data_IF_071833440631
#
_entry.id   IF_071833440631
#
_cell.length_a   1.000
_cell.length_b   1.000
_cell.length_c   1.000
_cell.angle_alpha   90.00
_cell.angle_beta   90.00
_cell.angle_gamma   90.00
#
_symmetry.space_group_name_H-M   'P 1'
#
loop_
_entity.id
_entity.type
_entity.pdbx_description
1 polymer ?
#
# COMPACT_ATOMS: atom_id res chain seq x y z
N UNK A 1 10.16 -3.65 11.66
CA UNK A 1 9.22 -4.24 12.42
C UNK A 1 9.43 -4.51 13.00
N UNK A 2 9.59 -4.16 14.14
CA UNK A 2 10.10 -4.98 15.42
C UNK A 2 8.69 -4.68 16.71
N UNK A 3 7.62 -5.36 16.18
CA UNK A 3 6.54 -5.62 17.12
C UNK A 3 7.09 -6.82 17.62
N UNK A 4 6.36 -7.07 18.98
CA UNK A 4 7.01 -8.28 19.45
C UNK A 4 6.21 -9.30 19.15
N UNK A 5 4.99 -9.57 18.82
CA UNK A 5 4.40 -10.31 18.34
C UNK A 5 4.38 -10.94 16.40
N UNK A 6 4.40 -11.94 16.64
CA UNK A 6 4.63 -12.71 14.71
C UNK A 6 3.82 -12.28 14.01
N UNK A 7 3.87 -11.27 12.95
CA UNK A 7 2.90 -10.98 12.13
C UNK A 7 2.66 -11.96 10.85
N UNK A 8 1.79 -12.34 10.63
CA UNK A 8 0.84 -13.04 9.40
C UNK A 8 -0.13 -12.30 8.50
N UNK A 9 -0.32 -12.85 7.12
CA UNK A 9 -1.54 -12.65 6.86
C UNK A 9 -3.18 -13.59 7.06
N UNK A 10 -4.07 -12.92 7.56
CA UNK A 10 -4.99 -13.72 7.78
C UNK A 10 -5.45 -14.75 7.23
N UNK A 11 -5.55 -14.41 5.93
CA UNK A 11 -5.91 -14.87 4.66
C UNK A 11 -4.98 -16.18 4.11
N UNK A 12 -3.88 -16.08 4.88
CA UNK A 12 -2.52 -17.14 4.22
C UNK A 12 -2.67 -18.12 5.75
N UNK A 13 -2.89 -19.29 5.35
CA UNK A 13 -2.14 -20.38 6.72
C UNK A 13 -1.02 -20.81 6.02
N UNK A 14 0.57 -20.50 6.88
CA UNK A 14 1.47 -20.61 6.34
C UNK A 14 2.22 -22.17 7.24
N UNK A 15 1.13 -22.68 7.76
CA UNK A 15 2.50 -24.10 8.32
C UNK A 15 1.70 -25.04 7.48
N UNK A 16 1.20 -25.12 6.16
CA UNK A 16 1.28 -26.17 5.14
C UNK A 16 2.12 -27.53 5.38
N UNK A 17 1.33 -29.04 5.83
CA UNK A 17 1.80 -29.94 5.88
C UNK A 17 2.52 -30.72 4.45
N UNK A 18 3.97 -30.67 4.17
CA UNK A 18 4.20 -31.59 3.25
C UNK A 18 3.44 -32.94 3.00
N UNK A 19 2.66 -33.03 2.03
CA UNK A 19 2.37 -34.19 1.63
C UNK A 19 3.69 -35.01 0.92
N UNK A 20 3.87 -36.76 1.13
CA UNK A 20 5.15 -36.96 0.85
C UNK A 20 5.48 -37.79 -0.59
N UNK A 21 3.84 -37.22 -1.30
CA UNK A 21 4.21 -37.38 -2.36
C UNK A 21 4.43 -36.52 -3.86
N UNK A 22 4.69 -36.41 -4.33
CA UNK A 22 5.30 -35.73 -5.47
C UNK A 22 5.23 -34.29 -6.18
N UNK A 23 5.33 -33.20 -5.04
CA UNK A 23 5.65 -32.14 -5.27
C UNK A 23 6.70 -31.28 -5.65
N UNK A 24 8.00 -31.59 -6.36
CA UNK A 24 9.30 -31.10 -6.58
C UNK A 24 9.60 -29.63 -5.64
N UNK A 25 10.81 -30.02 -5.33
CA UNK A 25 11.49 -29.17 -4.04
C UNK A 25 11.39 -27.25 -4.54
N UNK A 26 10.55 -27.19 -5.56
CA UNK A 26 10.62 -25.84 -6.12
C UNK A 26 9.26 -25.14 -5.45
N UNK A 27 8.26 -25.66 -5.06
CA UNK A 27 7.20 -24.85 -4.46
C UNK A 27 7.47 -24.68 -3.21
N UNK A 28 8.51 -25.13 -2.40
CA UNK A 28 8.64 -24.76 -1.08
C UNK A 28 9.75 -23.34 -0.94
N UNK A 29 9.94 -22.55 -1.26
CA UNK A 29 10.71 -21.44 -1.37
C UNK A 29 10.08 -20.29 -1.14
N UNK A 30 8.89 -19.97 -1.52
CA UNK A 30 7.91 -18.57 -1.61
C UNK A 30 6.77 -18.94 -0.58
N UNK A 31 6.16 -18.39 0.21
CA UNK A 31 5.30 -18.68 0.98
C UNK A 31 4.15 -18.10 0.28
N UNK A 32 2.84 -18.45 -0.08
CA UNK A 32 1.87 -18.02 -0.71
C UNK A 32 1.57 -16.64 -0.19
N UNK A 33 1.37 -15.65 -1.01
CA UNK A 33 1.06 -14.18 -0.21
C UNK A 33 -0.46 -13.85 -1.07
N UNK A 34 -1.44 -13.62 -0.17
CA UNK A 34 -2.31 -12.76 -0.64
C UNK A 34 -2.46 -11.00 -1.20
N UNK A 35 -2.99 -11.02 -2.36
CA UNK A 35 -3.14 -9.34 -2.90
C UNK A 35 -3.96 -9.93 -3.51
N UNK A 36 -4.88 -8.81 -3.69
CA UNK A 36 -6.24 -8.07 -4.50
C UNK A 36 -5.78 -6.99 -5.57
N UNK A 37 -6.55 -6.95 -6.68
CA UNK A 37 -6.75 -5.51 -7.15
C UNK A 37 -7.75 -4.85 -6.42
N UNK A 38 -7.38 -3.55 -6.63
CA UNK A 38 -8.37 -2.38 -5.55
C UNK A 38 -9.40 -1.89 -6.96
N UNK A 39 -8.90 -1.95 -7.89
CA UNK A 39 -9.93 -1.32 -9.02
C UNK A 39 -9.53 0.30 -9.40
N UNK A 40 -10.78 1.16 -9.93
CA UNK A 40 -10.60 2.29 -10.42
C UNK A 40 -9.00 2.48 -10.97
N UNK A 41 -9.01 1.54 -12.11
CA UNK A 41 -7.72 1.76 -13.15
C UNK A 41 -6.37 1.39 -12.65
N UNK A 42 -5.91 1.14 -11.10
CA UNK A 42 -4.84 0.87 -10.31
C UNK A 42 -4.42 -0.79 -10.62
N UNK A 43 -3.15 -0.67 -10.93
CA UNK A 43 -2.27 -1.67 -11.20
C UNK A 43 -1.97 -1.92 -9.52
N UNK A 44 -1.99 -3.31 -9.41
CA UNK A 44 -1.21 -3.90 -8.20
C UNK A 44 0.44 -4.12 -8.30
N UNK A 45 1.21 -3.33 -7.30
CA UNK A 45 2.35 -2.86 -7.87
C UNK A 45 3.28 -4.18 -7.64
N UNK A 46 3.95 -4.70 -9.17
CA UNK A 46 4.95 -5.58 -9.25
C UNK A 46 6.33 -5.23 -9.54
N UNK A 47 6.95 -6.24 -8.48
CA UNK A 47 8.79 -6.29 -8.72
C UNK A 47 8.97 -6.33 -7.15
N UNK A 48 10.73 -6.71 -6.86
CA UNK A 48 11.15 -6.93 -5.81
C UNK A 48 11.24 -6.12 -4.65
N UNK A 49 9.83 -6.02 -4.26
CA UNK A 49 9.32 -5.01 -3.20
C UNK A 49 7.75 -5.13 -2.89
N UNK A 50 7.33 -5.15 -3.94
CA UNK A 50 6.36 -4.95 -4.33
C UNK A 50 4.56 -5.74 -3.56
N UNK A 51 3.69 -5.33 -3.81
CA UNK A 51 2.49 -5.98 -3.16
C UNK A 51 2.36 -7.72 -3.49
N UNK A 52 2.80 -8.13 -4.87
CA UNK A 52 2.83 -9.60 -5.38
C UNK A 52 3.78 -10.08 -4.44
N UNK A 53 4.86 -9.34 -4.69
CA UNK A 53 6.25 -10.39 -4.18
C UNK A 53 7.10 -10.49 -3.03
N UNK A 54 6.41 -9.07 -2.29
CA UNK A 54 6.94 -8.54 -1.11
C UNK A 54 7.06 -9.22 0.27
N UNK A 55 7.28 -9.31 1.01
CA UNK A 55 7.60 -10.11 2.11
C UNK A 55 6.79 -9.20 3.55
N UNK A 56 6.48 -7.80 3.40
CA UNK A 56 6.10 -7.09 4.41
C UNK A 56 4.73 -7.78 4.72
N UNK A 57 4.24 -7.42 6.24
CA UNK A 57 2.89 -7.61 6.76
C UNK A 57 2.43 -5.73 7.08
N UNK A 58 1.27 -5.65 6.29
CA UNK A 58 0.70 -4.56 7.01
C UNK A 58 -0.69 -4.57 6.31
N UNK A 59 -1.60 -4.37 7.93
CA UNK A 59 -2.85 -4.54 7.50
C UNK A 59 -3.61 -3.25 7.22
N UNK A 60 -3.28 -2.41 6.82
CA UNK A 60 -3.76 -0.72 6.23
C UNK A 60 -3.39 -0.81 4.44
N UNK A 61 -2.37 -1.62 4.27
CA UNK A 61 -1.84 -2.01 3.09
C UNK A 61 -3.65 -2.38 1.71
N UNK A 62 -3.85 -0.99 0.90
CA UNK A 62 -5.13 -1.50 0.29
C UNK A 62 -4.49 -2.78 -0.60
N UNK A 63 -3.35 -3.32 -1.22
CA UNK A 63 -3.56 -4.50 -2.04
C UNK A 63 -3.31 -5.84 -1.11
N UNK A 64 -2.62 -5.66 -0.03
CA UNK A 64 -2.39 -7.14 0.80
C UNK A 64 -3.17 -6.93 2.13
N UNK A 65 -3.60 -6.28 2.53
CA UNK A 65 -4.40 -5.69 3.46
C UNK A 65 -6.39 -5.82 2.98
N UNK A 66 -7.12 -5.73 4.01
CA UNK A 66 -8.65 -5.59 4.05
C UNK A 66 -9.45 -4.38 3.78
N UNK A 67 -8.12 -3.54 3.11
CA UNK A 67 -8.72 -2.02 3.08
C UNK A 67 -9.17 -1.57 1.89
N UNK A 68 -10.01 -1.34 1.32
CA UNK A 68 -10.87 -0.65 0.14
C UNK A 68 -11.07 0.34 0.19
N UNK A 69 -10.05 0.97 -1.30
CA UNK A 69 -10.02 2.57 -1.95
C UNK A 69 -11.93 2.08 -2.42
N UNK A 70 -12.52 3.73 -1.86
CA UNK A 70 -13.41 4.19 -2.35
C UNK A 70 -13.48 5.82 -2.09
N UNK A 71 -14.46 6.66 -2.54
CA UNK A 71 -14.64 8.34 -2.77
C UNK A 71 -13.33 8.75 -3.47
N UNK A 72 -12.89 9.86 -2.86
CA UNK A 72 -12.48 10.64 -4.13
C UNK A 72 -10.90 10.36 -4.25
N UNK A 73 -10.02 9.95 -5.06
CA UNK A 73 -8.49 10.09 -5.33
C UNK A 73 -8.19 11.28 -5.44
N UNK A 74 -7.10 11.24 -4.89
CA UNK A 74 -6.44 12.98 -4.69
C UNK A 74 -5.13 12.68 -5.17
N UNK A 75 -4.60 13.76 -5.33
CA UNK A 75 -2.67 13.69 -6.15
C UNK A 75 -2.22 15.08 -5.83
N UNK A 76 -0.93 14.54 -4.74
CA UNK A 76 -0.26 15.91 -4.42
C UNK A 76 1.35 15.23 -4.44
N UNK A 77 2.51 16.26 -3.72
CA UNK A 77 3.54 16.09 -3.61
C UNK A 77 3.93 16.09 -2.56
N UNK A 78 5.27 14.62 -2.21
CA UNK A 78 5.54 14.23 -0.77
C UNK A 78 6.49 15.01 -0.23
N UNK A 79 6.20 15.41 1.21
CA UNK A 79 7.15 16.01 1.58
C UNK A 79 8.32 14.87 2.62
N UNK A 80 7.52 14.44 3.42
CA UNK A 80 8.22 13.63 4.17
C UNK A 80 7.85 12.33 4.46
N UNK A 81 8.49 11.24 4.40
CA UNK A 81 8.74 9.85 4.30
C UNK A 81 8.93 8.74 5.48
N UNK A 82 7.95 8.05 6.20
CA UNK A 82 8.27 7.34 6.92
C UNK A 82 6.96 6.41 7.17
N UNK A 83 6.26 5.26 6.38
CA UNK A 83 5.10 4.39 6.78
C UNK A 83 4.27 5.56 6.58
N UNK A 84 3.89 6.44 7.78
CA UNK A 84 2.61 7.78 7.35
C UNK A 84 3.70 9.05 6.42
N UNK A 85 3.29 9.05 5.13
CA UNK A 85 4.14 10.30 4.70
C UNK A 85 2.79 11.83 5.18
N UNK A 86 3.79 13.10 4.78
CA UNK A 86 2.46 13.68 4.23
C UNK A 86 2.60 14.50 3.37
N UNK A 87 1.51 14.14 2.41
CA UNK A 87 1.77 15.14 0.83
C UNK A 87 1.18 16.49 1.44
N UNK A 88 1.23 17.09 0.51
CA UNK A 88 1.29 18.79 0.71
C UNK A 88 0.77 18.81 -0.80
N UNK A 89 -0.75 19.51 -1.09
CA UNK A 89 -1.61 19.65 -2.55
C UNK A 89 -1.61 21.15 -2.41
N UNK A 90 -0.81 21.75 -3.81
CA UNK A 90 -0.52 23.34 -3.75
C UNK A 90 -2.35 23.55 -4.45
N UNK A 91 -2.96 24.42 -4.18
CA UNK A 91 -4.18 25.06 -5.20
C UNK A 91 -4.41 26.47 -4.83
N UNK A 92 -5.03 26.69 -6.09
CA UNK A 92 -5.39 27.82 -6.49
C UNK A 92 -6.37 28.49 -5.82
N UNK A 93 -6.61 29.52 -5.25
CA UNK A 93 -7.84 30.09 -4.35
C UNK A 93 -8.21 31.03 -5.06
N UNK A 94 -9.50 31.28 -5.77
CA UNK A 94 -9.88 32.95 -6.29
C UNK A 94 -10.60 33.45 -5.50
N UNK A 95 -9.91 34.55 -5.56
CA UNK A 95 -10.40 35.93 -4.44
C UNK A 95 -11.41 36.71 -6.24
N UNK A 96 -12.86 36.40 -5.65
CA UNK A 96 -13.93 36.95 -6.49
C UNK A 96 -13.35 39.07 -6.10
N UNK A 97 -13.16 40.28 -4.91
CA UNK A 97 -12.94 40.78 -4.89
C UNK A 97 -11.72 41.40 -5.70
N UNK A 98 -11.22 40.76 -5.47
CA UNK A 98 -10.17 41.07 -6.35
C UNK A 98 -9.54 40.19 -7.86
N UNK A 99 -10.56 40.00 -7.96
CA UNK A 99 -9.99 38.86 -9.55
C UNK A 99 -8.62 38.30 -9.99
N UNK A 100 -8.24 38.09 -8.92
CA UNK A 100 -7.22 37.17 -8.65
C UNK A 100 -7.31 35.99 -7.63
N UNK A 101 -6.19 35.08 -8.40
CA UNK A 101 -5.98 33.62 -7.70
C UNK A 101 -4.56 34.01 -6.52
N UNK A 102 -5.05 33.24 -5.04
CA UNK A 102 -3.92 33.01 -4.31
C UNK A 102 -3.78 31.64 -4.28
N UNK A 103 -2.08 31.22 -4.11
CA UNK A 103 -1.55 30.12 -4.03
C UNK A 103 -1.74 29.77 -2.51
N UNK A 104 -2.57 28.66 -2.06
CA UNK A 104 -2.48 27.97 -0.98
C UNK A 104 -2.08 26.59 -0.98
N UNK A 105 -2.00 26.38 0.58
CA UNK A 105 -1.08 24.72 0.33
C UNK A 105 -1.99 24.25 1.89
N UNK A 106 -2.43 22.87 0.66
CA UNK A 106 -2.98 21.42 2.70
C UNK A 106 -2.08 20.61 2.93
N UNK A 107 -1.42 20.30 3.89
CA UNK A 107 -0.80 19.21 4.22
C UNK A 107 -1.50 17.81 4.83
N UNK A 108 -1.77 17.02 4.43
CA UNK A 108 -2.23 15.77 4.83
C UNK A 108 -1.82 14.13 4.96
N UNK A 109 -2.32 13.88 5.73
CA UNK A 109 -1.21 12.99 6.82
C UNK A 109 -1.80 11.52 5.50
N UNK A 110 -0.95 10.54 5.20
CA UNK A 110 -1.24 9.71 4.41
C UNK A 110 -0.53 8.58 4.88
N UNK A 111 -1.39 7.53 4.48
CA UNK A 111 -0.80 5.88 4.99
C UNK A 111 0.14 5.17 3.79
N UNK A 112 1.80 5.80 3.35
CA UNK A 112 2.56 4.78 2.43
C UNK A 112 2.49 3.62 3.31
N UNK A 113 1.71 2.54 2.38
CA UNK A 113 2.13 1.49 2.16
C UNK A 113 3.55 1.01 1.86
N UNK A 114 4.25 -0.51 2.30
CA UNK A 114 5.54 -0.59 1.96
C UNK A 114 5.58 -1.14 1.00
N UNK A 115 4.52 -1.47 -0.12
CA UNK A 115 4.43 -1.99 -1.26
C UNK A 115 5.23 -0.92 -2.80
N UNK A 116 5.25 -0.17 -1.88
CA UNK A 116 5.55 1.36 -3.28
C UNK A 116 6.93 2.22 -2.50
N UNK A 117 7.67 1.13 -1.99
CA UNK A 117 9.09 1.63 -1.90
C UNK A 117 9.96 1.45 -3.05
#
# INVERSE_FOLDING_TARGET
LTERAYQKQPTIYQNKKHVLDGGGKEAMEKLPRYHKSVGLGFKTPRGGGGAIDGTYIDKKCPFTGNVSIRGRILSGVVTKMKRTIVIRRDYLHYIRKYNRFEKRHKNMSVHLSPAFR
#
